data_IF_254179820730
#
_entry.id   IF_254179820730
#
_cell.length_a   1.000
_cell.length_b   1.000
_cell.length_c   1.000
_cell.angle_alpha   90.00
_cell.angle_beta   90.00
_cell.angle_gamma   90.00
#
_symmetry.space_group_name_H-M   'P 1'
#
loop_
_entity.id
_entity.type
_entity.pdbx_description
1 polymer ?
#
# COMPACT_ATOMS: atom_id res chain seq x y z
N UNK A 1 56.87 -8.32 21.65
CA UNK A 1 55.65 -9.23 21.08
C UNK A 1 54.12 -8.03 22.13
N UNK A 2 54.23 -7.17 21.55
CA UNK A 2 52.93 -6.36 22.33
C UNK A 2 52.23 -5.94 20.79
N UNK A 3 50.64 -5.87 20.47
CA UNK A 3 49.79 -4.76 20.23
C UNK A 3 49.98 -4.53 19.03
N UNK A 4 49.65 -5.07 18.05
CA UNK A 4 48.27 -4.34 16.56
C UNK A 4 47.00 -4.34 17.10
N UNK A 5 46.52 -3.60 18.28
CA UNK A 5 45.02 -3.98 17.89
C UNK A 5 44.85 -2.02 17.00
N UNK A 6 44.69 -2.56 15.75
CA UNK A 6 43.88 -1.24 15.02
C UNK A 6 42.75 -0.98 15.87
N UNK A 7 43.04 0.47 15.85
CA UNK A 7 41.73 1.41 16.78
C UNK A 7 40.84 1.50 15.32
N UNK A 8 39.63 1.20 15.82
CA UNK A 8 38.58 1.49 14.74
C UNK A 8 38.48 2.87 15.15
N UNK A 9 38.86 3.69 14.80
CA UNK A 9 39.06 5.10 14.75
C UNK A 9 37.88 5.98 14.16
N UNK A 10 36.55 6.03 15.14
CA UNK A 10 35.60 7.10 15.33
C UNK A 10 34.69 6.59 13.69
N UNK A 11 34.23 5.85 13.61
CA UNK A 11 32.79 6.37 12.98
C UNK A 11 32.01 6.82 14.50
N UNK A 12 32.37 8.33 14.25
CA UNK A 12 32.15 9.12 15.02
C UNK A 12 31.29 9.73 15.42
N UNK A 13 30.96 9.57 16.84
CA UNK A 13 29.78 10.12 18.07
C UNK A 13 28.75 11.24 17.13
N UNK A 14 29.27 11.94 16.09
CA UNK A 14 28.60 13.03 15.31
C UNK A 14 28.20 11.82 13.86
N UNK A 15 28.41 10.97 13.66
CA UNK A 15 27.56 10.26 12.42
C UNK A 15 26.26 9.38 13.20
N UNK A 16 26.88 9.00 14.83
CA UNK A 16 25.89 8.34 15.72
C UNK A 16 24.33 9.70 15.74
N UNK A 17 24.86 10.34 16.22
CA UNK A 17 24.50 11.68 16.57
C UNK A 17 23.44 12.36 15.35
N UNK A 18 24.20 12.18 14.13
CA UNK A 18 23.31 12.23 13.00
C UNK A 18 22.51 11.48 12.68
N UNK A 19 22.20 10.30 12.20
CA UNK A 19 21.47 9.10 12.24
C UNK A 19 20.29 9.01 13.42
N UNK A 20 20.88 9.41 14.72
CA UNK A 20 19.86 9.28 15.85
C UNK A 20 18.69 10.69 15.48
N UNK A 21 19.40 12.24 15.43
CA UNK A 21 18.66 13.26 15.26
C UNK A 21 18.15 12.72 14.08
N UNK A 22 17.82 12.43 12.65
CA UNK A 22 17.42 11.51 12.02
C UNK A 22 16.11 11.08 12.10
N UNK A 23 16.51 9.98 12.73
CA UNK A 23 15.46 8.81 13.51
C UNK A 23 14.56 9.91 14.43
N UNK A 24 14.37 10.95 14.99
CA UNK A 24 13.60 11.44 16.21
C UNK A 24 12.58 12.47 14.60
N UNK A 25 13.67 12.87 13.78
CA UNK A 25 12.71 14.04 13.34
C UNK A 25 11.92 12.74 12.14
N UNK A 26 12.35 11.46 11.88
CA UNK A 26 11.55 10.77 10.94
C UNK A 26 9.93 10.31 12.08
N UNK A 27 10.35 10.14 13.40
CA UNK A 27 9.46 10.05 14.47
C UNK A 27 8.44 10.96 14.51
N UNK A 28 8.79 12.14 14.91
CA UNK A 28 8.26 13.64 14.73
C UNK A 28 7.37 13.37 13.54
N UNK A 29 7.92 13.45 12.54
CA UNK A 29 7.28 13.38 10.91
C UNK A 29 6.21 12.77 11.26
N UNK A 30 6.79 11.57 11.46
CA UNK A 30 5.25 10.14 11.44
C UNK A 30 3.81 10.21 12.74
N UNK A 31 4.48 11.30 13.65
CA UNK A 31 3.72 11.58 14.72
C UNK A 31 2.92 12.71 14.05
N UNK A 32 3.32 13.60 13.96
CA UNK A 32 3.08 15.06 13.39
C UNK A 32 1.69 14.64 12.26
N UNK A 33 2.25 13.73 11.40
CA UNK A 33 1.05 13.16 10.39
C UNK A 33 0.26 12.57 10.51
N UNK A 34 0.20 11.41 11.79
CA UNK A 34 -0.77 10.86 12.46
C UNK A 34 -2.00 11.75 13.08
N UNK A 35 -1.63 12.88 13.95
CA UNK A 35 -1.80 14.29 14.61
C UNK A 35 -3.20 14.89 13.47
N UNK A 36 -2.06 14.95 12.77
CA UNK A 36 -3.12 15.90 11.54
C UNK A 36 -4.02 14.98 10.32
N UNK A 37 -3.91 13.69 10.55
CA UNK A 37 -4.25 12.87 10.03
C UNK A 37 -5.80 12.32 10.67
N UNK A 38 -5.68 12.25 11.76
CA UNK A 38 -6.70 11.82 12.73
C UNK A 38 -7.84 12.53 12.88
N UNK A 39 -7.71 13.72 12.90
CA UNK A 39 -8.92 14.98 12.32
C UNK A 39 -9.69 14.84 11.28
N UNK A 40 -9.43 13.97 10.26
CA UNK A 40 -10.06 13.50 9.05
C UNK A 40 -10.77 12.46 8.87
N UNK A 41 -10.54 11.22 9.87
CA UNK A 41 -10.85 10.18 9.97
C UNK A 41 -12.63 10.05 10.25
N UNK A 42 -13.33 10.76 10.46
CA UNK A 42 -14.75 11.18 10.94
C UNK A 42 -15.18 12.26 9.59
N UNK A 43 -15.29 11.92 8.47
CA UNK A 43 -15.68 12.74 6.95
C UNK A 43 -17.20 13.19 7.30
N UNK A 44 -17.92 14.35 7.85
CA UNK A 44 -19.14 13.85 7.59
C UNK A 44 -19.52 15.14 6.88
N UNK A 45 -20.35 15.00 5.97
CA UNK A 45 -21.04 15.96 4.73
C UNK A 45 -22.66 16.17 4.82
N UNK A 46 -23.46 17.46 5.16
CA UNK A 46 -24.46 17.54 5.42
C UNK A 46 -25.29 17.81 4.04
N UNK A 47 -26.60 17.60 3.59
CA UNK A 47 -27.38 17.51 2.36
C UNK A 47 -28.30 17.79 2.54
N UNK A 48 -29.54 18.32 1.61
CA UNK A 48 -30.80 18.32 1.75
C UNK A 48 -31.61 19.85 2.88
N UNK A 49 -32.51 19.43 3.63
CA UNK A 49 -33.25 20.53 3.92
C UNK A 49 -33.25 20.32 5.64
N UNK A 50 -32.05 20.37 5.99
CA UNK A 50 -31.63 20.43 7.90
C UNK A 50 -32.59 21.58 8.27
N UNK A 51 -32.71 22.71 7.47
CA UNK A 51 -34.13 23.85 8.29
C UNK A 51 -35.13 23.31 7.98
N UNK A 52 -35.74 22.44 7.24
CA UNK A 52 -37.20 22.07 7.45
C UNK A 52 -37.68 21.25 8.98
N UNK A 53 -38.35 21.82 9.51
CA UNK A 53 -39.05 21.41 10.84
C UNK A 53 -40.26 19.99 10.49
N UNK A 54 -40.44 19.73 9.18
CA UNK A 54 -40.71 18.24 9.09
C UNK A 54 -40.22 17.54 7.93
N UNK A 55 -38.83 17.14 8.53
CA UNK A 55 -38.02 15.99 7.43
C UNK A 55 -38.15 14.72 7.94
N UNK A 56 -36.72 14.31 7.36
CA UNK A 56 -36.40 12.73 7.79
C UNK A 56 -35.13 13.40 8.20
N UNK A 57 -34.30 12.78 9.04
CA UNK A 57 -33.48 13.03 9.43
C UNK A 57 -32.70 11.34 8.63
N UNK A 58 -31.68 10.70 7.60
CA UNK A 58 -30.88 9.84 7.33
C UNK A 58 -29.56 9.97 7.19
N UNK A 59 -28.86 9.00 7.92
CA UNK A 59 -27.26 8.90 7.66
C UNK A 59 -26.87 7.72 6.89
N UNK A 60 -26.17 8.01 5.90
CA UNK A 60 -25.45 7.12 4.85
C UNK A 60 -24.19 7.02 5.20
N UNK A 61 -23.79 5.99 6.11
CA UNK A 61 -22.89 6.06 6.89
C UNK A 61 -22.29 4.98 5.47
N UNK A 62 -21.15 5.25 5.44
CA UNK A 62 -19.87 4.12 3.99
C UNK A 62 -19.01 3.55 5.19
N UNK A 63 -18.62 2.26 5.10
CA UNK A 63 -18.03 1.28 5.93
C UNK A 63 -16.88 0.99 5.69
N UNK A 64 -16.74 0.52 4.10
CA UNK A 64 -16.12 -0.03 3.17
C UNK A 64 -15.79 0.36 1.62
N UNK A 65 -14.92 0.75 1.24
CA UNK A 65 -14.98 1.24 -0.40
C UNK A 65 -13.81 -0.35 -0.77
N UNK A 66 -14.28 -1.57 -1.46
CA UNK A 66 -13.97 -2.16 -2.28
C UNK A 66 -13.48 -1.96 -3.85
N UNK A 67 -12.15 -1.28 -3.58
CA UNK A 67 -12.11 -1.05 -4.60
C UNK A 67 -11.96 -2.30 -6.23
N UNK A 68 -11.54 -3.46 -5.59
CA UNK A 68 -11.72 -4.64 -6.84
C UNK A 68 -12.85 -4.55 -7.17
N UNK A 69 -13.89 -4.67 -6.18
CA UNK A 69 -14.90 -5.23 -6.87
C UNK A 69 -16.09 -3.85 -7.15
N UNK A 70 -15.56 -2.20 -7.74
CA UNK A 70 -16.09 -1.45 -7.36
C UNK A 70 -17.60 -0.87 -6.89
N UNK A 71 -17.18 -1.27 -5.40
CA UNK A 71 -18.68 -1.49 -4.09
C UNK A 71 -18.20 -0.72 -3.92
N UNK A 72 -19.03 0.74 -3.32
CA UNK A 72 -19.19 1.07 -1.92
C UNK A 72 -20.27 0.31 -0.70
N UNK A 73 -20.12 -0.04 0.34
CA UNK A 73 -20.40 -0.85 1.38
C UNK A 73 -20.96 0.31 2.08
N UNK A 74 -21.99 0.60 2.30
CA UNK A 74 -22.98 1.59 2.76
C UNK A 74 -24.28 1.22 3.74
N UNK A 75 -24.11 1.99 5.25
CA UNK A 75 -25.40 1.35 5.89
C UNK A 75 -26.42 2.46 6.27
N UNK A 76 -27.24 2.68 5.59
CA UNK A 76 -28.12 3.59 6.09
C UNK A 76 -28.90 3.71 7.62
N UNK A 77 -28.63 4.46 8.22
CA UNK A 77 -29.21 4.41 9.69
C UNK A 77 -29.73 5.91 10.06
N UNK A 78 -30.16 5.54 11.25
CA UNK A 78 -31.00 6.83 11.77
C UNK A 78 -32.11 7.47 11.32
N UNK A 79 -32.53 6.55 10.09
CA UNK A 79 -33.99 7.33 9.48
C UNK A 79 -35.09 7.85 10.51
N UNK A 80 -35.13 9.05 11.01
CA UNK A 80 -35.44 9.62 12.03
C UNK A 80 -36.56 10.73 11.68
N UNK A 81 -37.78 10.71 11.83
CA UNK A 81 -39.06 11.28 11.02
C UNK A 81 -38.82 12.50 12.34
N UNK A 82 -39.24 14.13 12.04
CA UNK A 82 -39.28 15.01 12.66
C UNK A 82 -40.67 16.16 12.24
N UNK A 83 -40.78 16.80 13.19
CA UNK A 83 -42.39 17.90 13.37
C UNK A 83 -42.92 16.73 13.29
N UNK A 84 -44.06 17.57 12.03
CA UNK A 84 -45.72 16.37 12.17
C UNK A 84 -45.27 15.44 11.81
N UNK A 85 -44.16 14.32 11.06
CA UNK A 85 -44.07 13.24 10.37
C UNK A 85 -43.85 11.92 11.74
N UNK A 86 -43.55 12.85 12.85
CA UNK A 86 -43.22 11.86 13.94
C UNK A 86 -44.83 12.14 15.21
N UNK A 87 -44.54 11.07 15.55
CA UNK A 87 -45.55 10.93 16.93
C UNK A 87 -44.66 10.47 17.77
N UNK A 88 -44.18 10.90 18.79
CA UNK A 88 -43.70 10.87 20.05
C UNK A 88 -42.22 9.80 19.73
N UNK A 89 -41.45 10.48 18.51
CA UNK A 89 -40.37 9.67 18.32
C UNK A 89 -40.31 8.81 17.20
N UNK A 90 -41.31 7.77 17.12
CA UNK A 90 -41.88 6.79 15.57
C UNK A 90 -42.49 7.76 14.60
N UNK A 91 -42.44 6.73 13.94
CA UNK A 91 -43.33 7.20 12.30
C UNK A 91 -44.96 7.61 12.66
N UNK A 92 -45.14 8.84 12.37
CA UNK A 92 -46.73 9.03 12.48
C UNK A 92 -47.42 8.38 11.48
N UNK A 93 -47.44 8.12 10.19
CA UNK A 93 -47.60 7.94 8.52
C UNK A 93 -46.45 6.41 8.17
N UNK A 94 -46.95 5.46 7.31
CA UNK A 94 -46.37 5.04 6.83
C UNK A 94 -45.21 5.80 5.64
N UNK A 95 -43.83 4.82 5.46
CA UNK A 95 -43.35 5.73 4.26
C UNK A 95 -42.57 4.17 3.89
N UNK A 96 -42.23 4.79 2.52
CA UNK A 96 -40.81 3.67 1.77
C UNK A 96 -40.06 4.31 1.73
N UNK A 97 -38.53 4.13 2.31
CA UNK A 97 -37.21 4.70 2.07
C UNK A 97 -36.59 3.97 0.72
N UNK A 98 -36.63 4.74 -0.69
CA UNK A 98 -35.57 4.10 -1.88
C UNK A 98 -34.63 4.62 -2.36
N UNK A 99 -33.60 3.87 -2.68
CA UNK A 99 -32.18 4.40 -2.98
C UNK A 99 -31.37 3.98 -4.70
N UNK A 100 -30.64 4.46 -4.77
CA UNK A 100 -30.06 4.21 -5.73
C UNK A 100 -29.38 2.91 -5.66
N UNK A 101 -28.97 2.65 -4.47
CA UNK A 101 -28.19 1.35 -4.72
C UNK A 101 -28.39 0.01 -5.48
N UNK A 102 -27.58 -0.87 -5.83
CA UNK A 102 -27.78 -2.16 -6.38
C UNK A 102 -28.80 -3.23 -6.13
N UNK A 103 -29.70 -3.24 -6.92
CA UNK A 103 -30.96 -4.68 -6.99
C UNK A 103 -32.44 -3.64 -6.48
N UNK A 104 -32.71 -2.45 -7.03
CA UNK A 104 -34.29 -2.09 -6.72
C UNK A 104 -34.38 -1.72 -5.02
N UNK A 105 -33.62 -1.40 -4.56
CA UNK A 105 -33.75 -1.77 -3.02
C UNK A 105 -34.66 -0.43 -2.39
N UNK A 106 -35.56 -0.96 -1.44
CA UNK A 106 -36.32 -0.47 -1.16
C UNK A 106 -36.43 -1.36 0.70
N UNK A 107 -37.05 0.06 1.85
CA UNK A 107 -37.04 -0.07 2.98
C UNK A 107 -38.61 0.18 3.73
N UNK A 108 -39.55 -0.56 3.29
CA UNK A 108 -40.44 -0.11 3.91
C UNK A 108 -41.12 0.19 5.74
N UNK A 109 -41.42 1.70 5.86
CA UNK A 109 -41.40 1.82 7.46
C UNK A 109 -42.98 1.77 7.60
N UNK A 110 -43.35 1.09 8.97
CA UNK A 110 -45.14 1.61 8.97
C UNK A 110 -45.15 2.45 10.44
N UNK A 111 -46.22 3.43 10.14
CA UNK A 111 -46.66 4.03 11.16
C UNK A 111 -46.49 3.22 12.87
N UNK A 112 -45.95 4.14 13.71
CA UNK A 112 -46.14 3.62 15.09
C UNK A 112 -44.73 2.44 15.27
N UNK A 113 -43.24 2.87 14.09
CA UNK A 113 -42.55 2.11 14.17
C UNK A 113 -41.33 2.88 13.93
N UNK A 114 -40.21 1.88 14.47
CA UNK A 114 -38.64 2.75 14.35
C UNK A 114 -38.58 2.22 12.73
N UNK A 115 -37.19 2.59 11.88
CA UNK A 115 -36.73 2.51 11.00
C UNK A 115 -36.08 1.67 11.05
N UNK A 116 -35.89 0.78 9.91
CA UNK A 116 -35.00 -0.39 10.43
C UNK A 116 -33.18 0.02 9.79
N UNK A 117 -32.05 0.11 10.21
CA UNK A 117 -30.91 -0.24 9.53
C UNK A 117 -30.80 -1.10 8.14
N UNK A 118 -30.39 -0.34 7.93
CA UNK A 118 -30.01 -1.08 6.06
C UNK A 118 -28.87 -1.13 5.43
N UNK A 119 -28.05 -2.50 5.58
CA UNK A 119 -26.81 -2.50 4.39
C UNK A 119 -27.21 -2.50 3.08
N UNK A 120 -26.19 -1.72 2.36
CA UNK A 120 -26.59 -1.47 0.78
C UNK A 120 -24.82 -1.45 -0.15
N UNK A 121 -25.37 -1.47 -1.22
CA UNK A 121 -24.51 -1.86 -2.21
C UNK A 121 -24.03 -0.82 -3.37
N UNK A 122 -23.67 0.52 -3.05
CA UNK A 122 -23.28 1.21 -4.18
C UNK A 122 -22.43 0.91 -5.11
N UNK A 123 -22.47 1.49 -6.61
CA UNK A 123 -21.40 1.19 -7.69
C UNK A 123 -20.90 2.28 -7.31
N UNK A 124 -19.30 2.47 -7.80
CA UNK A 124 -18.51 3.07 -8.18
C UNK A 124 -17.23 3.29 -9.38
N UNK A 125 -17.34 4.17 -9.82
CA UNK A 125 -16.38 4.15 -10.77
C UNK A 125 -14.89 4.33 -11.03
N UNK A 126 -13.79 4.59 -11.61
CA UNK A 126 -12.74 4.49 -11.55
C UNK A 126 -11.79 3.43 -11.64
N UNK A 127 -10.57 3.83 -11.86
CA UNK A 127 -9.04 3.40 -12.66
C UNK A 127 -8.54 2.81 -11.69
N UNK A 128 -8.95 1.40 -10.98
CA UNK A 128 -7.91 1.05 -9.97
C UNK A 128 -6.61 1.03 -9.88
N UNK A 129 -6.00 0.34 -11.50
CA UNK A 129 -4.50 0.84 -11.90
C UNK A 129 -3.48 1.81 -11.29
N UNK A 130 -4.55 2.99 -11.31
CA UNK A 130 -3.62 4.13 -10.56
C UNK A 130 -3.44 4.02 -9.39
N UNK A 131 -3.71 3.11 -8.65
CA UNK A 131 -3.38 3.15 -7.03
C UNK A 131 -1.63 3.36 -6.62
N UNK A 132 -0.90 3.93 -5.82
CA UNK A 132 -1.99 4.94 -5.20
C UNK A 132 -2.27 5.60 -5.28
N UNK A 133 -2.86 6.86 -6.46
CA UNK A 133 -3.25 7.80 -6.22
C UNK A 133 -4.99 7.86 -7.42
N UNK A 134 -5.19 6.44 -7.29
CA UNK A 134 -6.66 6.22 -7.85
C UNK A 134 -7.42 7.02 -7.25
N UNK A 135 -8.76 7.05 -7.97
CA UNK A 135 -9.55 7.95 -7.84
C UNK A 135 -10.97 7.23 -8.41
N UNK A 136 -12.25 7.46 -7.21
CA UNK A 136 -13.40 6.47 -7.82
C UNK A 136 -14.76 7.90 -7.60
N UNK A 137 -15.56 7.69 -8.51
CA UNK A 137 -16.76 8.57 -8.41
C UNK A 137 -17.59 7.65 -8.30
N UNK A 138 -18.92 8.11 -7.14
CA UNK A 138 -20.18 7.58 -6.94
C UNK A 138 -20.87 8.48 -6.73
N UNK A 139 -22.40 7.79 -6.66
CA UNK A 139 -23.69 8.19 -6.36
C UNK A 139 -24.22 8.01 -5.48
N UNK A 140 -25.25 8.70 -4.77
CA UNK A 140 -26.25 8.43 -3.58
C UNK A 140 -27.26 9.34 -3.55
N UNK A 141 -28.36 8.38 -4.23
CA UNK A 141 -29.86 9.07 -4.25
C UNK A 141 -30.77 8.26 -2.91
N UNK A 142 -31.48 9.31 -2.33
CA UNK A 142 -31.90 8.97 -1.10
C UNK A 142 -33.70 9.17 -1.34
N UNK A 143 -34.42 8.25 -1.54
CA UNK A 143 -36.12 9.29 -1.31
C UNK A 143 -36.87 8.79 0.17
N UNK A 144 -37.50 9.57 0.51
CA UNK A 144 -38.41 8.68 1.46
C UNK A 144 -39.89 8.99 1.06
N UNK A 145 -40.30 8.35 0.33
CA UNK A 145 -41.83 8.70 -0.35
C UNK A 145 -42.86 8.18 1.18
N UNK A 146 -43.98 8.86 0.94
CA UNK A 146 -45.43 7.93 1.71
C UNK A 146 -45.85 7.37 0.48
N UNK A 147 -47.56 6.96 1.21
CA UNK A 147 -48.14 5.82 0.53
C UNK A 147 -48.79 6.35 -0.76
N UNK A 148 -48.84 7.58 -0.73
CA UNK A 148 -49.42 8.27 -2.34
C UNK A 148 -48.05 8.33 -3.35
N UNK A 149 -46.62 8.29 -2.64
CA UNK A 149 -45.48 8.26 -3.62
C UNK A 149 -45.31 9.80 -3.53
N UNK A 150 -45.42 10.59 -2.65
CA UNK A 150 -45.00 11.81 -2.33
C UNK A 150 -43.78 11.95 -2.00
N UNK A 151 -42.47 12.15 -2.24
CA UNK A 151 -41.50 12.82 -1.61
C UNK A 151 -41.94 13.52 0.31
N UNK A 152 -41.02 12.90 1.22
CA UNK A 152 -40.69 13.93 2.24
C UNK A 152 -39.69 14.61 2.28
N UNK A 153 -39.46 15.87 2.72
CA UNK A 153 -38.10 16.75 2.78
C UNK A 153 -37.19 15.76 3.31
N UNK A 154 -35.98 15.33 2.84
CA UNK A 154 -34.67 14.89 3.44
C UNK A 154 -33.19 15.64 4.25
N UNK A 155 -33.44 15.65 5.39
CA UNK A 155 -31.96 15.95 5.88
C UNK A 155 -31.15 14.50 5.73
N UNK A 156 -29.67 14.39 4.72
CA UNK A 156 -28.97 13.48 4.54
C UNK A 156 -27.51 13.72 5.33
N UNK A 157 -27.10 12.99 6.20
CA UNK A 157 -25.81 13.37 6.87
C UNK A 157 -24.88 12.20 5.85
N UNK A 158 -23.75 12.16 4.86
CA UNK A 158 -23.06 11.54 4.32
C UNK A 158 -21.79 11.10 5.41
N UNK A 159 -21.62 9.80 6.15
CA UNK A 159 -20.50 9.84 7.00
C UNK A 159 -19.74 9.03 6.51
N UNK A 160 -18.48 8.86 6.23
CA UNK A 160 -17.12 7.87 5.80
C UNK A 160 -16.18 7.80 6.99
N UNK A 161 -16.38 6.53 7.25
CA UNK A 161 -15.34 5.90 8.41
C UNK A 161 -14.21 4.69 7.99
N UNK A 162 -14.03 4.99 6.77
CA UNK A 162 -13.21 4.10 5.79
C UNK A 162 -11.49 4.54 5.89
N UNK A 163 -10.66 4.52 6.68
CA UNK A 163 -9.69 4.82 6.92
C UNK A 163 -8.66 5.10 6.09
N UNK A 164 -8.82 4.32 4.71
CA UNK A 164 -7.80 3.95 3.34
C UNK A 164 -8.33 5.23 2.76
N UNK A 165 -9.22 5.93 2.72
CA UNK A 165 -10.02 6.52 1.56
C UNK A 165 -10.40 8.23 2.67
N UNK A 166 -10.53 9.34 1.72
CA UNK A 166 -10.73 10.15 2.08
C UNK A 166 -11.63 10.60 0.86
N UNK A 167 -13.06 11.22 1.23
CA UNK A 167 -13.85 11.56 0.67
C UNK A 167 -14.38 12.92 0.54
N UNK A 168 -15.19 13.71 -1.16
CA UNK A 168 -15.57 15.21 -1.55
C UNK A 168 -16.77 14.34 -2.00
N UNK A 169 -18.03 15.64 -1.60
CA UNK A 169 -18.93 15.47 -1.92
C UNK A 169 -19.57 16.69 -2.37
N UNK A 170 -20.69 16.74 -3.15
CA UNK A 170 -20.89 17.62 -3.85
C UNK A 170 -22.27 17.42 -4.29
N UNK A 171 -23.71 17.99 -3.85
CA UNK A 171 -24.95 18.42 -4.29
C UNK A 171 -25.11 17.62 -5.90
N UNK A 172 -26.10 16.93 -5.69
CA UNK A 172 -26.68 16.78 -7.17
C UNK A 172 -28.03 17.42 -7.88
N UNK A 173 -28.19 18.80 -8.86
CA UNK A 173 -29.07 18.84 -9.00
C UNK A 173 -30.05 18.85 -9.91
N UNK A 174 -29.52 17.14 -10.41
CA UNK A 174 -30.81 16.21 -11.04
C UNK A 174 -31.46 15.66 -10.28
N UNK A 175 -31.30 15.28 -9.18
CA UNK A 175 -32.17 14.24 -8.18
C UNK A 175 -33.45 15.47 -8.39
N UNK A 176 -34.48 13.98 -8.63
CA UNK A 176 -36.05 14.37 -8.50
C UNK A 176 -36.98 14.33 -7.05
N UNK A 177 -36.80 15.33 -6.24
CA UNK A 177 -37.67 15.26 -5.02
C UNK A 177 -37.13 14.73 -3.40
N UNK A 178 -35.94 13.65 -3.80
CA UNK A 178 -35.08 13.35 -2.70
C UNK A 178 -34.21 14.23 -2.86
N UNK A 179 -32.86 13.75 -2.09
CA UNK A 179 -31.44 14.10 -1.74
C UNK A 179 -30.65 13.77 -2.61
N UNK A 180 -29.81 13.81 -3.53
CA UNK A 180 -28.50 12.82 -4.16
C UNK A 180 -27.82 13.61 -4.20
N UNK A 181 -26.36 13.09 -3.98
CA UNK A 181 -25.18 13.35 -3.54
C UNK A 181 -24.00 12.73 -5.15
N UNK A 182 -23.14 13.40 -4.97
CA UNK A 182 -21.85 12.49 -5.78
C UNK A 182 -21.04 12.87 -5.10
N UNK A 183 -20.42 11.61 -5.26
CA UNK A 183 -19.29 10.83 -4.22
C UNK A 183 -17.89 11.13 -5.10
N UNK A 184 -16.68 11.65 -4.60
CA UNK A 184 -15.69 11.47 -4.80
C UNK A 184 -14.35 11.07 -4.14
N UNK A 185 -14.07 9.66 -4.03
CA UNK A 185 -13.36 8.80 -3.03
C UNK A 185 -11.68 8.89 -3.35
N UNK A 186 -10.86 9.34 -3.07
CA UNK A 186 -9.51 9.04 -2.76
C UNK A 186 -8.83 8.49 -1.72
N UNK A 187 -7.28 7.97 -1.88
CA UNK A 187 -6.60 7.06 -0.89
C UNK A 187 -6.11 8.68 0.10
N UNK A 188 -6.26 8.26 1.25
CA UNK A 188 -6.45 9.14 2.29
C UNK A 188 -4.68 9.61 2.19
N UNK A 189 -3.89 10.58 3.21
CA UNK A 189 -3.03 10.86 3.00
C UNK A 189 -1.79 9.92 3.65
N UNK A 190 -1.80 9.30 4.64
CA UNK A 190 -1.42 8.10 5.12
C UNK A 190 -1.35 6.92 4.46
N UNK A 191 -2.55 6.65 3.80
CA UNK A 191 -2.53 5.52 2.46
C UNK A 191 -1.39 5.70 1.45
N UNK A 192 -1.26 6.82 1.12
CA UNK A 192 -0.36 7.35 -0.10
C UNK A 192 1.23 7.80 0.66
N UNK A 193 1.15 8.34 1.46
CA UNK A 193 2.89 8.15 2.66
C UNK A 193 3.36 6.69 2.51
N UNK A 194 2.17 5.94 2.91
CA UNK A 194 2.66 4.69 3.03
C UNK A 194 3.18 3.67 2.02
N UNK A 195 2.06 3.94 1.11
CA UNK A 195 2.32 3.37 -0.82
C UNK A 195 3.69 3.98 -0.79
N UNK A 196 4.16 5.50 -0.98
CA UNK A 196 4.97 5.85 -1.57
C UNK A 196 6.11 5.23 -1.11
N UNK A 197 6.15 5.23 0.81
CA UNK A 197 7.40 5.11 1.73
C UNK A 197 7.49 3.57 0.85
N UNK A 198 6.80 2.58 0.53
CA UNK A 198 7.17 0.96 0.07
C UNK A 198 7.70 0.99 -1.13
N UNK A 199 7.00 2.09 -1.74
CA UNK A 199 7.64 2.47 -3.30
C UNK A 199 9.85 2.78 -3.19
N UNK A 200 9.49 3.82 -2.25
CA UNK A 200 11.03 3.96 -2.36
C UNK A 200 11.25 3.35 -1.96
N UNK A 201 11.31 2.42 -0.57
CA UNK A 201 11.91 1.18 0.27
C UNK A 201 12.62 -0.24 -1.24
N UNK A 202 11.42 -0.38 -1.78
CA UNK A 202 11.64 -1.29 -3.10
C UNK A 202 12.58 -1.11 -3.96
N UNK A 203 12.79 0.16 -4.10
CA UNK A 203 13.63 0.81 -4.96
C UNK A 203 15.02 1.08 -4.21
N UNK A 204 15.12 0.86 -3.01
CA UNK A 204 16.12 1.48 -2.04
C UNK A 204 16.63 -0.41 -2.00
N UNK A 205 16.14 -1.13 -1.77
CA UNK A 205 16.74 -2.65 -2.07
C UNK A 205 17.24 -3.13 -3.11
N UNK A 206 16.41 -2.68 -3.92
CA UNK A 206 17.51 -3.03 -5.98
C UNK A 206 18.36 -2.21 -5.72
N UNK A 207 18.37 -1.06 -5.54
CA UNK A 207 19.98 -0.06 -5.52
C UNK A 207 20.75 -0.72 -4.61
N UNK A 208 20.60 -1.06 -3.86
CA UNK A 208 21.58 -2.12 -2.14
C UNK A 208 21.83 -3.77 -3.32
N UNK A 209 20.97 -4.42 -3.82
CA UNK A 209 21.45 -5.30 -4.33
C UNK A 209 22.34 -4.86 -6.14
N UNK A 210 21.66 -4.07 -6.63
CA UNK A 210 22.87 -3.26 -7.29
C UNK A 210 24.09 -2.67 -7.38
N UNK A 211 24.15 -2.42 -5.81
CA UNK A 211 25.97 -1.78 -5.86
C UNK A 211 26.69 -3.42 -5.25
N UNK A 212 25.95 -3.95 -4.70
CA UNK A 212 26.42 -5.43 -4.24
C UNK A 212 26.78 -6.16 -5.03
N UNK A 213 26.21 -6.10 -6.37
CA UNK A 213 26.46 -6.71 -7.65
C UNK A 213 27.83 -5.65 -8.37
N UNK A 214 28.04 -4.51 -8.01
CA UNK A 214 28.82 -4.01 -8.90
C UNK A 214 30.06 -3.97 -7.85
N UNK A 215 29.73 -4.61 -6.58
CA UNK A 215 31.52 -4.63 -5.85
C UNK A 215 31.69 -5.36 -6.15
N UNK A 216 30.78 -6.54 -6.41
CA UNK A 216 31.32 -7.75 -6.36
C UNK A 216 32.27 -8.60 -7.88
N UNK A 217 31.35 -8.19 -9.03
CA UNK A 217 32.05 -7.64 -9.99
C UNK A 217 33.21 -7.33 -10.45
N UNK A 218 33.36 -5.95 -9.88
CA UNK A 218 34.56 -4.75 -10.32
C UNK A 218 35.56 -5.14 -9.50
N UNK A 219 35.31 -5.95 -8.17
CA UNK A 219 36.64 -6.17 -7.68
C UNK A 219 37.02 -8.14 -8.11
N UNK A 220 36.79 -8.28 -9.13
CA UNK A 220 36.98 -9.50 -9.60
C UNK A 220 37.04 -10.74 -8.27
N UNK A 221 36.25 -10.63 -7.51
CA UNK A 221 36.49 -11.28 -6.19
C UNK A 221 35.77 -12.83 -7.09
N UNK A 222 35.89 -13.77 -7.02
CA UNK A 222 35.50 -15.52 -7.16
C UNK A 222 34.11 -15.21 -6.71
N UNK A 223 33.35 -15.91 -7.12
CA UNK A 223 31.94 -16.53 -6.82
C UNK A 223 31.32 -16.16 -5.04
N UNK A 224 31.02 -15.29 -4.79
CA UNK A 224 30.92 -15.30 -3.18
C UNK A 224 29.09 -15.54 -2.75
N UNK A 225 29.03 -16.58 -2.38
CA UNK A 225 28.16 -17.21 -2.00
C UNK A 225 26.76 -16.05 -0.87
N UNK A 226 27.74 -16.19 0.21
CA UNK A 226 26.64 -14.87 0.56
C UNK A 226 26.31 -13.27 0.01
N UNK A 227 27.00 -13.06 -0.75
CA UNK A 227 26.33 -12.13 -1.62
C UNK A 227 25.32 -12.31 -2.88
N UNK A 228 25.37 -13.37 -3.20
CA UNK A 228 24.23 -14.53 -4.47
C UNK A 228 23.11 -14.59 -3.44
N UNK A 229 23.15 -15.20 -1.72
CA UNK A 229 22.33 -15.30 -1.38
C UNK A 229 22.00 -14.59 -0.77
N UNK A 230 22.32 -13.05 -0.50
CA UNK A 230 21.45 -11.51 -0.06
C UNK A 230 20.77 -11.15 -1.03
N UNK A 231 20.72 -11.06 -1.99
CA UNK A 231 20.30 -11.27 -3.42
C UNK A 231 19.07 -11.71 -3.83
N UNK A 232 19.15 -13.37 -3.59
CA UNK A 232 17.98 -14.18 -3.41
C UNK A 232 17.03 -13.91 -2.06
N UNK A 233 17.68 -13.69 -1.64
CA UNK A 233 16.76 -13.34 -0.22
C UNK A 233 15.62 -11.73 -0.55
N UNK A 234 16.46 -10.70 -0.65
CA UNK A 234 15.61 -9.63 -0.95
C UNK A 234 14.68 -9.61 -2.90
N UNK A 235 14.88 -10.70 -3.45
CA UNK A 235 13.95 -11.07 -4.30
C UNK A 235 12.68 -11.25 -3.71
N UNK A 236 12.60 -12.95 -2.92
CA UNK A 236 11.87 -13.27 -2.37
C UNK A 236 11.09 -12.27 -0.87
N UNK A 237 12.06 -11.25 -0.62
CA UNK A 237 11.23 -10.59 0.69
C UNK A 237 10.05 -9.34 -0.33
N UNK A 238 10.41 -9.27 -1.61
CA UNK A 238 9.45 -8.20 -2.04
C UNK A 238 7.98 -8.34 -2.62
N UNK A 239 7.48 -10.24 -2.68
CA UNK A 239 6.59 -9.99 -2.94
C UNK A 239 5.90 -9.99 -1.68
N UNK A 240 5.87 -9.93 -0.32
CA UNK A 240 5.45 -9.92 0.87
C UNK A 240 5.56 -7.39 1.32
N UNK A 241 6.56 -7.37 0.68
CA UNK A 241 6.41 -5.86 0.75
C UNK A 241 5.79 -5.39 -0.26
N UNK A 242 5.14 -5.52 -1.41
CA UNK A 242 4.47 -5.26 -1.92
C UNK A 242 2.96 -5.77 -1.79
N UNK A 243 3.13 -6.73 -1.41
CA UNK A 243 1.32 -7.00 -0.49
C UNK A 243 1.15 -6.46 0.64
N UNK A 244 1.79 -5.46 1.10
CA UNK A 244 2.18 -5.34 2.60
C UNK A 244 1.07 -3.65 2.16
N UNK A 245 0.96 -3.59 1.01
CA UNK A 245 0.21 -2.18 1.13
C UNK A 245 -1.16 -1.91 0.79
N UNK A 246 -1.26 -0.78 1.48
CA UNK A 246 -3.02 -0.98 1.95
C UNK A 246 -4.34 -1.08 1.02
N UNK A 247 -5.25 -1.58 0.87
CA UNK A 247 -5.94 -1.53 -0.27
C UNK A 247 -6.09 -2.61 -1.02
N UNK A 248 -4.73 -3.73 -0.91
CA UNK A 248 -4.28 -5.05 -1.77
C UNK A 248 -5.01 -4.46 -3.26
N UNK A 249 -4.23 -3.66 -3.93
CA UNK A 249 -4.52 -2.99 -5.95
C UNK A 249 -3.87 -4.70 -6.08
N UNK A 250 -4.46 -4.44 -7.31
CA UNK A 250 -4.42 -5.76 -8.54
C UNK A 250 -3.31 -5.54 -8.86
N UNK A 251 -2.67 -6.67 -9.28
CA UNK A 251 -1.57 -6.35 -10.23
C UNK A 251 -1.40 -5.57 -11.64
N UNK A 252 -0.57 -4.60 -11.95
CA UNK A 252 -0.61 -3.77 -12.50
C UNK A 252 -1.03 -2.59 -12.63
N UNK A 253 -0.64 -2.19 -11.47
CA UNK A 253 -1.11 -0.38 -10.59
C UNK A 253 0.16 -0.06 -10.96
N UNK A 254 0.43 1.26 -10.67
CA UNK A 254 1.18 2.37 -10.66
C UNK A 254 2.52 2.07 -9.74
N UNK A 255 2.31 1.56 -8.94
CA UNK A 255 2.82 0.56 -7.56
C UNK A 255 4.11 -0.44 -8.13
N UNK A 256 3.54 -1.23 -9.43
CA UNK A 256 3.94 -2.02 -9.89
C UNK A 256 4.89 -1.82 -10.83
N UNK A 257 4.33 -0.84 -11.66
CA UNK A 257 4.82 -0.44 -12.68
C UNK A 257 6.82 0.47 -12.14
N UNK A 258 6.27 1.10 -11.39
CA UNK A 258 6.98 2.35 -10.57
C UNK A 258 7.93 1.87 -9.83
N UNK A 259 7.86 0.59 -9.46
CA UNK A 259 8.41 0.11 -7.89
C UNK A 259 9.15 -1.06 -8.09
N UNK A 260 7.63 -2.07 -8.07
CA UNK A 260 8.10 -3.88 -7.77
C UNK A 260 8.42 -4.00 -8.81
N UNK A 261 7.80 -4.26 -10.28
CA UNK A 261 8.84 -4.59 -11.49
C UNK A 261 10.28 -4.14 -11.81
N UNK A 262 10.51 -2.93 -11.53
CA UNK A 262 11.92 -2.09 -12.13
C UNK A 262 12.98 -2.65 -10.61
N UNK A 263 12.31 -3.07 -9.54
CA UNK A 263 13.55 -3.33 -7.82
C UNK A 263 13.37 -5.09 -8.55
N UNK A 264 12.49 -5.96 -8.94
CA UNK A 264 12.20 -7.29 -9.42
C UNK A 264 13.60 -7.57 -10.69
N UNK A 265 13.38 -6.49 -11.25
CA UNK A 265 14.04 -6.36 -12.52
C UNK A 265 15.81 -6.53 -12.29
N UNK A 266 16.18 -5.38 -11.45
CA UNK A 266 17.30 -4.68 -10.95
C UNK A 266 18.35 -6.04 -10.09
N UNK A 267 17.15 -6.31 -9.12
CA UNK A 267 17.89 -7.77 -8.47
C UNK A 267 18.37 -8.87 -9.23
N UNK A 268 17.15 -8.78 -10.09
CA UNK A 268 17.02 -10.57 -10.63
C UNK A 268 18.45 -10.16 -11.28
N UNK A 269 18.69 -9.38 -12.35
CA UNK A 269 19.81 -9.00 -13.33
C UNK A 269 20.93 -9.10 -12.54
N UNK A 270 21.13 -8.32 -11.46
CA UNK A 270 22.19 -8.28 -10.65
C UNK A 270 22.70 -9.67 -9.88
N UNK A 271 21.71 -10.49 -9.16
CA UNK A 271 21.72 -11.29 -8.94
C UNK A 271 22.64 -12.61 -10.35
N UNK A 272 22.24 -12.97 -11.29
CA UNK A 272 22.16 -13.46 -12.41
C UNK A 272 23.42 -13.10 -12.83
N UNK A 273 23.70 -11.69 -13.13
CA UNK A 273 25.54 -11.58 -13.55
C UNK A 273 26.56 -11.81 -12.66
N UNK A 274 26.11 -11.79 -11.16
CA UNK A 274 27.21 -12.05 -9.77
C UNK A 274 27.65 -13.86 -10.22
N UNK A 275 26.43 -14.39 -10.35
CA UNK A 275 26.52 -15.84 -10.51
C UNK A 275 27.19 -16.63 -11.70
N UNK A 276 26.38 -15.61 -12.78
CA UNK A 276 27.50 -15.89 -14.59
C UNK A 276 29.14 -15.82 -14.34
N UNK A 277 29.15 -14.35 -14.07
CA UNK A 277 30.50 -13.54 -14.19
C UNK A 277 31.45 -14.17 -12.72
N UNK A 278 31.17 -14.26 -11.70
CA UNK A 278 31.47 -14.63 -10.78
C UNK A 278 32.14 -16.31 -10.60
N UNK A 279 31.54 -17.16 -11.37
CA UNK A 279 31.69 -18.62 -11.36
C UNK A 279 32.72 -18.53 -12.59
N UNK A 280 32.70 -17.57 -13.94
CA UNK A 280 33.70 -17.59 -14.82
C UNK A 280 34.91 -17.05 -14.52
N UNK A 281 35.10 -16.08 -13.33
CA UNK A 281 36.12 -15.66 -12.95
C UNK A 281 36.58 -16.87 -11.96
N UNK A 282 36.00 -17.66 -11.11
CA UNK A 282 36.51 -18.54 -10.11
C UNK A 282 37.13 -20.16 -10.91
N UNK A 283 36.49 -20.25 -11.97
CA UNK A 283 36.89 -20.84 -13.21
C UNK A 283 38.36 -20.61 -13.42
N UNK A 284 38.34 -19.29 -13.88
CA UNK A 284 39.66 -18.47 -14.68
C UNK A 284 40.75 -18.90 -13.90
N UNK A 285 40.78 -18.89 -12.27
CA UNK A 285 41.67 -18.95 -11.43
C UNK A 285 42.02 -20.34 -11.38
N UNK A 286 40.97 -21.49 -10.56
CA UNK A 286 41.51 -22.49 -10.41
C UNK A 286 42.27 -22.94 -11.89
N UNK A 287 42.13 -22.59 -13.13
CA UNK A 287 42.67 -22.69 -14.08
C UNK A 287 44.17 -22.74 -14.45
N UNK A 288 44.21 -21.23 -13.81
CA UNK A 288 45.64 -20.74 -13.52
C UNK A 288 46.12 -21.33 -12.48
N UNK A 289 45.77 -21.47 -11.26
CA UNK A 289 46.32 -22.25 -10.26
C UNK A 289 46.87 -23.86 -10.88
N UNK A 290 45.97 -24.98 -11.54
CA UNK A 290 45.83 -25.90 -11.91
C UNK A 290 47.60 -25.82 -13.19
N UNK A 291 47.32 -24.94 -13.14
CA UNK A 291 48.65 -24.88 -14.76
C UNK A 291 50.16 -24.66 -13.89
N UNK A 292 49.61 -23.69 -12.74
CA UNK A 292 51.23 -23.56 -11.96
C UNK A 292 51.87 -24.49 -11.36
N UNK A 293 50.66 -25.08 -10.59
CA UNK A 293 50.95 -26.37 -10.01
C UNK A 293 51.54 -27.53 -10.93
N UNK A 294 51.09 -27.89 -11.96
CA UNK A 294 51.30 -28.69 -13.27
C UNK A 294 53.03 -27.87 -13.24
N UNK A 295 53.05 -26.95 -13.55
CA UNK A 295 54.63 -26.55 -13.74
C UNK A 295 55.73 -26.81 -12.85
N UNK A 296 55.18 -26.58 -11.38
CA UNK A 296 56.17 -26.94 -10.15
C UNK A 296 56.04 -28.08 -10.29
N UNK A 297 55.51 -29.10 -10.46
CA UNK A 297 55.88 -30.39 -10.04
C UNK A 297 56.71 -31.45 -11.21
N UNK A 298 56.65 -30.44 -12.82
CA UNK A 298 58.10 -31.01 -13.48
C UNK A 298 59.20 -30.51 -13.34
N UNK A 299 59.39 -29.47 -12.99
CA UNK A 299 60.41 -29.03 -12.30
C UNK A 299 61.20 -29.57 -11.66
N UNK A 300 60.12 -30.01 -10.10
CA UNK A 300 60.70 -30.59 -8.82
C UNK A 300 60.90 -32.15 -9.22
N UNK A 301 60.09 -32.66 -10.14
CA UNK A 301 60.87 -34.14 -11.06
C UNK A 301 61.82 -34.39 -11.81
N UNK A 302 62.27 -33.02 -12.67
CA UNK A 302 63.43 -32.85 -13.36
C UNK A 302 64.69 -32.59 -12.65
N UNK A 303 64.96 -32.06 -11.57
CA UNK A 303 65.68 -31.43 -10.68
C UNK A 303 66.06 -32.79 -9.70
N UNK A 304 65.21 -33.66 -9.62
CA UNK A 304 65.10 -35.11 -8.78
C UNK A 304 66.26 -36.22 -10.04
N UNK A 305 65.77 -35.82 -11.37
CA UNK A 305 66.52 -36.92 -11.99
C UNK A 305 67.99 -35.94 -12.42
N UNK A 306 68.24 -34.75 -12.19
CA UNK A 306 69.77 -34.68 -12.59
C UNK A 306 70.91 -34.69 -11.03
N UNK A 307 70.26 -35.52 -9.97
CA UNK A 307 70.82 -35.54 -8.70
C UNK A 307 71.46 -36.62 -8.94
N UNK A 308 73.79 -36.63 -9.01
CA UNK A 308 74.35 -37.54 -9.23
C UNK A 308 73.93 -38.38 -8.57
N UNK A 309 74.27 -40.02 -8.58
CA UNK A 309 74.50 -41.22 -7.71
C UNK A 309 75.96 -40.76 -7.00
N UNK A 310 75.42 -40.48 -5.17
CA UNK A 310 76.52 -40.82 -4.65
C UNK A 310 76.80 -41.98 -4.64
N UNK A 311 78.45 -42.43 -4.83
CA UNK A 311 79.11 -43.74 -4.87
C UNK A 311 78.79 -44.48 -2.90
N UNK A 312 78.18 -45.09 -3.23
CA UNK A 312 78.38 -45.95 -1.80
C UNK A 312 79.57 -46.79 -1.67
N UNK A 313 79.52 -46.22 -0.18
CA UNK A 313 81.13 -46.76 0.53
C UNK A 313 81.52 -47.94 0.66
#
# INVERSE_FOLDING_TARGET
MRKHIRRVRDVGVRRVAIVVVLLIAVIGASIAGYATSRNNTNQEAYFGDENNPNRVDVTAWITKVDTAAQILSVTIIGITPNGTLSDDGVWAQNATLTSDAVGNWRAEIKAGDSAPDVEQKITVDGAITDYPFDRYTGHIEIHVVNDEGKDYPVSLTILNTDPFFKMSTSTDPASKGGVGVNLGLHRSAPTLIFAGFIMVLMLGLASGALVAAFYLLNWRRGLIFPGCSMMAAILFALIPLRNAVPGNPPIGSIIDFGSFFIAEAVISISLISSIIWGFRHQRSIERAENATNHAQSADEIADVSEEPSKPAP
#
